data_IF_102841370693
#
_entry.id   IF_102841370693
#
_cell.length_a   1.000
_cell.length_b   1.000
_cell.length_c   1.000
_cell.angle_alpha   90.00
_cell.angle_beta   90.00
_cell.angle_gamma   90.00
#
_symmetry.space_group_name_H-M   'P 1'
#
loop_
_entity.id
_entity.type
_entity.pdbx_description
1 polymer ?
#
# COMPACT_ATOMS: atom_id res chain seq x y z
N UNK A 1 -26.43 32.78 -1.54
CA UNK A 1 -26.11 31.61 -1.77
C UNK A 1 -25.05 31.03 -1.31
N UNK A 2 -24.95 30.75 -0.64
CA UNK A 2 -23.66 30.11 -0.27
C UNK A 2 -23.29 28.72 -0.47
N UNK A 3 -22.18 28.60 -1.58
CA UNK A 3 -21.73 27.28 -1.60
C UNK A 3 -20.90 26.57 -0.31
N UNK A 4 -21.52 25.47 -0.03
CA UNK A 4 -20.80 24.85 1.26
C UNK A 4 -19.47 24.68 0.77
N UNK A 5 -18.29 24.99 1.17
CA UNK A 5 -17.09 24.39 1.00
C UNK A 5 -16.91 23.15 1.14
N UNK A 6 -16.83 22.76 0.21
CA UNK A 6 -15.94 20.96 0.55
C UNK A 6 -15.13 21.35 0.55
N UNK A 7 -14.84 21.03 2.21
CA UNK A 7 -13.05 21.13 2.46
C UNK A 7 -13.07 19.44 2.58
N UNK A 8 -12.14 19.61 1.46
CA UNK A 8 -11.34 18.40 1.15
C UNK A 8 -10.05 18.70 2.03
N UNK A 9 -10.88 17.47 2.95
CA UNK A 9 -9.69 17.32 4.15
C UNK A 9 -8.75 16.31 3.30
N UNK A 10 -7.63 16.40 2.48
CA UNK A 10 -6.35 14.93 2.54
C UNK A 10 -6.14 14.28 3.52
N UNK A 11 -6.04 12.95 3.29
CA UNK A 11 -5.44 12.28 4.21
C UNK A 11 -4.47 13.18 5.04
N UNK A 12 -4.19 13.22 6.27
CA UNK A 12 -3.02 13.97 6.67
C UNK A 12 -1.68 13.06 6.09
N UNK A 13 -2.04 11.53 5.43
CA UNK A 13 -0.46 10.73 5.44
C UNK A 13 -0.38 11.06 4.39
N UNK A 14 0.40 10.51 3.77
CA UNK A 14 0.81 9.90 2.38
C UNK A 14 1.53 8.95 1.86
N UNK A 15 1.01 8.59 1.44
CA UNK A 15 1.84 7.08 0.28
C UNK A 15 2.29 6.80 -0.87
N UNK A 16 2.77 5.71 -1.07
CA UNK A 16 3.09 5.35 -2.39
C UNK A 16 3.10 3.83 -2.36
N UNK A 17 2.00 3.04 -2.72
CA UNK A 17 2.15 1.80 -3.08
C UNK A 17 2.49 1.09 -4.73
N UNK A 18 3.59 0.10 -4.45
CA UNK A 18 4.17 -0.10 -6.01
C UNK A 18 4.59 -1.43 -5.60
N UNK A 19 4.14 -2.38 -6.77
CA UNK A 19 3.66 -3.91 -7.12
C UNK A 19 5.10 -3.99 -7.57
N UNK A 20 6.18 -5.02 -7.65
CA UNK A 20 7.52 -5.67 -7.42
C UNK A 20 7.47 -6.66 -7.62
N UNK A 21 8.71 -7.74 -8.45
CA UNK A 21 9.45 -8.69 -8.19
C UNK A 21 9.43 -9.68 -6.31
N UNK A 22 10.16 -8.74 -6.04
CA UNK A 22 10.75 -8.99 -4.51
C UNK A 22 10.76 -7.23 -4.03
N UNK A 23 10.72 -7.57 -2.62
CA UNK A 23 10.93 -5.99 -1.84
C UNK A 23 11.62 -6.28 -0.41
N UNK A 24 12.64 -5.99 -0.36
CA UNK A 24 13.24 -6.15 1.61
C UNK A 24 13.36 -4.50 2.13
N UNK A 25 13.20 -4.81 3.15
CA UNK A 25 13.51 -3.57 4.16
C UNK A 25 14.47 -3.58 5.16
N UNK A 26 15.65 -3.01 4.87
CA UNK A 26 16.82 -3.10 5.96
C UNK A 26 16.85 -1.41 6.57
N UNK A 27 18.21 -1.47 7.70
CA UNK A 27 17.55 -0.16 7.80
C UNK A 27 17.04 1.47 7.51
N UNK A 28 15.78 1.28 7.43
CA UNK A 28 15.09 1.91 7.31
C UNK A 28 15.26 2.46 5.71
N UNK A 29 15.45 1.37 4.53
CA UNK A 29 15.42 1.72 3.20
C UNK A 29 14.87 0.76 2.65
N UNK A 30 14.17 0.90 1.74
CA UNK A 30 13.17 -0.02 0.87
C UNK A 30 13.88 -0.13 -0.34
N UNK A 31 14.61 -1.71 -0.39
CA UNK A 31 14.70 -2.49 -1.68
C UNK A 31 13.99 -2.79 -2.63
N UNK A 32 13.57 -2.50 -3.70
CA UNK A 32 12.61 -2.61 -4.69
C UNK A 32 13.30 -3.21 -6.08
N UNK A 33 13.01 -4.71 -6.00
CA UNK A 33 13.40 -5.48 -7.20
C UNK A 33 12.48 -5.46 -8.17
N UNK A 34 12.48 -4.73 -9.34
CA UNK A 34 11.61 -4.96 -10.57
C UNK A 34 10.16 -3.51 -10.08
N UNK A 35 10.35 -2.82 -9.38
CA UNK A 35 9.36 -1.53 -9.09
C UNK A 35 8.30 -1.39 -10.16
N UNK A 36 7.35 -1.25 -9.85
CA UNK A 36 6.22 -0.68 -11.52
C UNK A 36 5.80 -1.91 -11.98
N UNK A 37 6.03 -2.99 -11.45
CA UNK A 37 5.17 -4.39 -11.86
C UNK A 37 4.00 -4.07 -12.72
N UNK A 38 3.23 -3.69 -13.59
CA UNK A 38 2.01 -3.01 -13.86
C UNK A 38 1.05 -4.83 -14.50
N UNK A 39 1.93 -5.81 -15.39
CA UNK A 39 1.62 -7.36 -15.46
C UNK A 39 2.15 -8.11 -15.07
N UNK A 40 1.08 -9.49 -14.82
CA UNK A 40 1.81 -10.80 -14.41
C UNK A 40 1.29 -11.97 -15.41
N UNK A 41 2.09 -12.82 -14.91
CA UNK A 41 2.26 -13.98 -15.89
C UNK A 41 0.65 -14.52 -15.54
N UNK A 42 0.15 -15.48 -16.60
CA UNK A 42 -0.98 -16.26 -16.64
C UNK A 42 -1.13 -17.63 -15.02
N UNK A 43 0.54 -17.87 -15.23
CA UNK A 43 0.83 -18.58 -13.94
C UNK A 43 0.63 -18.21 -13.04
N UNK A 44 0.74 -18.40 -11.72
CA UNK A 44 1.07 -18.06 -10.31
C UNK A 44 2.40 -17.91 -10.15
N UNK A 45 3.05 -16.41 -9.59
CA UNK A 45 4.18 -16.56 -9.34
C UNK A 45 4.62 -15.48 -8.07
N UNK A 46 5.28 -15.52 -7.96
CA UNK A 46 5.56 -14.72 -6.66
C UNK A 46 5.44 -13.06 -7.06
N UNK A 47 5.28 -12.03 -6.03
CA UNK A 47 4.97 -11.20 -5.81
C UNK A 47 5.30 -10.05 -5.06
N UNK A 48 5.68 -8.52 -5.18
CA UNK A 48 5.82 -8.20 -3.63
C UNK A 48 5.45 -6.74 -4.01
N UNK A 49 5.08 -5.86 -2.47
CA UNK A 49 4.25 -4.95 -2.55
C UNK A 49 4.79 -4.29 -1.78
N UNK A 50 5.78 -2.72 -2.42
CA UNK A 50 6.72 -1.80 -1.43
C UNK A 50 5.82 -0.61 -1.33
N UNK A 51 5.75 -0.60 0.23
CA UNK A 51 4.66 0.89 0.86
C UNK A 51 5.71 1.76 1.51
N UNK A 52 5.66 2.77 0.84
CA UNK A 52 6.43 4.19 1.96
C UNK A 52 5.08 4.95 2.72
N UNK A 53 5.57 5.08 3.61
CA UNK A 53 4.50 5.88 4.00
C UNK A 53 4.75 7.17 4.49
N UNK A 54 4.45 8.46 3.98
CA UNK A 54 4.97 9.41 4.97
C UNK A 54 3.94 9.71 6.15
N UNK A 55 4.72 10.05 7.00
CA UNK A 55 3.49 10.12 8.42
C UNK A 55 4.07 11.76 8.65
N UNK A 56 3.08 12.29 9.11
CA UNK A 56 2.97 14.13 9.45
C UNK A 56 3.75 14.04 10.53
N UNK A 57 4.42 15.13 11.11
CA UNK A 57 5.21 15.30 11.90
C UNK A 57 4.78 15.68 13.36
N UNK A 58 3.24 16.32 13.20
CA UNK A 58 2.21 15.95 14.33
C UNK A 58 1.60 14.52 14.69
N UNK A 59 2.12 13.57 13.96
CA UNK A 59 1.37 12.17 14.17
C UNK A 59 2.62 11.18 14.28
N UNK A 60 3.58 11.94 14.62
CA UNK A 60 5.11 11.22 15.22
C UNK A 60 5.13 10.70 16.43
N UNK A 61 5.93 9.54 16.99
CA UNK A 61 5.98 8.83 18.21
C UNK A 61 4.47 8.18 18.57
N UNK A 62 3.30 8.28 17.75
CA UNK A 62 2.13 7.24 17.74
C UNK A 62 2.26 5.60 16.83
N UNK A 63 1.41 4.84 17.75
CA UNK A 63 0.90 3.84 16.32
C UNK A 63 -0.16 3.86 15.94
N UNK A 64 -0.11 3.74 14.34
CA UNK A 64 -1.02 3.80 13.69
C UNK A 64 -1.36 2.41 13.30
N UNK A 65 -2.43 2.39 12.55
CA UNK A 65 -2.65 0.61 11.82
C UNK A 65 -2.91 0.72 10.09
N UNK A 66 -2.49 0.46 9.57
CA UNK A 66 -2.31 -0.18 8.63
C UNK A 66 -2.89 -1.69 8.15
N UNK A 67 -3.62 -1.58 6.47
CA UNK A 67 -4.01 -2.39 6.01
C UNK A 67 -4.04 -2.69 4.74
N UNK A 68 -3.93 -3.71 4.19
CA UNK A 68 -3.14 -3.44 2.15
C UNK A 68 -4.07 -5.05 2.28
N UNK A 69 -5.58 -4.62 0.79
CA UNK A 69 -6.33 -5.48 1.04
C UNK A 69 -5.86 -5.89 -0.71
N UNK A 70 -6.22 -6.94 -1.11
CA UNK A 70 -6.25 -6.98 -2.84
C UNK A 70 -7.65 -6.96 -3.00
N UNK A 71 -7.72 -6.49 -3.94
CA UNK A 71 -9.11 -5.77 -4.37
C UNK A 71 -9.37 -6.17 -5.78
N UNK A 72 -10.66 -6.55 -6.41
CA UNK A 72 -10.45 -6.76 -8.22
C UNK A 72 -11.45 -6.17 -8.62
N UNK A 73 -11.15 -6.08 -10.16
CA UNK A 73 -11.86 -4.84 -10.74
C UNK A 73 -12.84 -3.80 -10.47
N UNK A 74 -14.18 -4.89 -10.01
CA UNK A 74 -14.97 -3.92 -8.86
C UNK A 74 -15.37 -3.75 -7.33
N UNK A 75 -14.16 -3.60 -7.16
CA UNK A 75 -13.72 -3.20 -5.86
C UNK A 75 -14.08 -4.06 -5.14
N UNK A 76 -14.12 -5.07 -5.06
CA UNK A 76 -15.10 -6.29 -4.49
C UNK A 76 -13.76 -7.06 -3.79
N UNK A 77 -13.42 -7.86 -2.51
CA UNK A 77 -12.36 -8.24 -1.56
C UNK A 77 -12.08 -9.49 -2.70
N UNK A 78 -11.19 -10.08 -2.93
CA UNK A 78 -10.44 -10.84 -3.57
C UNK A 78 -10.32 -12.59 -2.51
N UNK A 79 -11.27 -12.99 -2.81
CA UNK A 79 -11.20 -14.01 -1.19
C UNK A 79 -11.11 -15.82 -1.94
N UNK A 80 -9.77 -16.27 -1.32
CA UNK A 80 -9.12 -17.68 -1.51
C UNK A 80 -9.98 -18.55 -0.44
N UNK A 81 -10.39 -19.51 -0.68
CA UNK A 81 -10.91 -20.54 0.00
C UNK A 81 -12.40 -20.07 1.35
N UNK A 82 -12.89 -18.87 0.70
CA UNK A 82 -13.57 -18.38 1.33
C UNK A 82 -13.42 -17.14 2.56
N UNK A 83 -11.69 -16.82 2.18
CA UNK A 83 -10.85 -15.72 3.14
C UNK A 83 -10.59 -14.39 2.19
N UNK A 84 -10.79 -13.64 2.74
CA UNK A 84 -10.29 -12.17 1.73
C UNK A 84 -8.81 -12.39 1.99
N UNK A 85 -8.16 -11.94 1.10
CA UNK A 85 -6.45 -11.38 0.87
C UNK A 85 -6.51 -10.44 1.57
N UNK A 86 -5.83 -9.92 2.80
CA UNK A 86 -5.69 -8.60 3.40
C UNK A 86 -4.39 -9.00 4.51
N UNK A 87 -3.71 -7.76 4.57
CA UNK A 87 -2.79 -7.87 5.58
C UNK A 87 -2.87 -6.99 6.60
N UNK A 88 -2.50 -6.49 7.69
CA UNK A 88 -2.40 -5.72 8.64
C UNK A 88 -1.48 -5.59 9.74
N UNK A 89 -1.60 -4.52 10.12
CA UNK A 89 -0.48 -4.49 11.44
C UNK A 89 -0.14 -3.25 11.80
N UNK A 90 0.88 -2.53 12.55
CA UNK A 90 1.38 -1.23 12.99
C UNK A 90 2.43 -1.11 12.79
N UNK A 91 2.25 0.42 12.29
CA UNK A 91 3.29 0.78 12.18
C UNK A 91 3.60 2.56 13.42
N UNK A 92 5.01 3.09 13.65
CA UNK A 92 5.06 4.10 14.86
C UNK A 92 6.08 5.09 13.67
N UNK A 93 6.40 5.99 13.96
CA UNK A 93 7.55 6.86 13.34
C UNK A 93 8.28 7.89 14.22
N UNK A 94 9.36 7.49 14.68
CA UNK A 94 9.76 8.21 15.73
C UNK A 94 10.19 9.81 15.42
N UNK A 95 10.30 10.36 16.31
CA UNK A 95 11.00 12.30 16.02
C UNK A 95 12.65 11.92 16.29
N UNK A 96 13.57 11.98 15.52
CA UNK A 96 15.10 11.93 15.66
C UNK A 96 15.41 13.00 16.01
N UNK A 97 16.07 13.22 16.88
CA UNK A 97 16.82 14.26 17.52
C UNK A 97 17.80 15.15 16.53
N UNK A 98 16.88 16.59 16.78
CA UNK A 98 17.73 17.91 15.78
C UNK A 98 17.05 17.92 14.76
N UNK A 99 16.06 17.32 14.37
CA UNK A 99 14.96 17.22 12.90
C UNK A 99 14.22 18.10 13.12
N UNK A 100 14.42 19.23 11.60
CA UNK A 100 13.35 20.39 12.18
C UNK A 100 12.08 20.37 12.02
N UNK A 101 10.91 20.45 12.42
CA UNK A 101 9.22 20.57 12.26
C UNK A 101 9.39 20.52 10.69
N UNK A 102 8.16 19.97 9.81
CA UNK A 102 7.83 19.62 8.83
C UNK A 102 8.80 18.90 7.83
N UNK A 103 9.69 17.89 8.52
CA UNK A 103 10.38 17.00 7.95
C UNK A 103 9.51 15.76 7.43
N UNK A 104 9.45 15.44 6.43
CA UNK A 104 9.12 14.19 6.32
C UNK A 104 9.65 12.57 6.68
N UNK A 105 8.77 12.20 7.82
CA UNK A 105 8.58 11.06 8.81
C UNK A 105 8.23 10.08 7.67
N UNK A 106 9.40 8.95 7.53
CA UNK A 106 9.60 7.54 6.71
C UNK A 106 9.33 6.29 7.28
N UNK A 107 8.12 5.94 6.58
CA UNK A 107 7.88 4.46 7.19
C UNK A 107 7.82 3.42 5.48
N UNK A 108 9.04 2.77 5.56
CA UNK A 108 8.98 1.77 4.73
C UNK A 108 8.47 0.49 5.37
N UNK A 109 7.44 0.23 4.50
CA UNK A 109 6.66 -1.69 4.48
C UNK A 109 6.76 -2.48 3.25
N UNK A 110 7.58 -3.77 3.32
CA UNK A 110 7.99 -4.84 2.50
C UNK A 110 7.35 -5.79 2.70
N UNK A 111 6.04 -6.44 1.44
CA UNK A 111 5.56 -7.34 1.62
C UNK A 111 5.57 -8.27 0.30
N UNK A 112 6.13 -9.72 0.76
CA UNK A 112 6.58 -10.49 -0.30
C UNK A 112 5.29 -11.51 -0.06
N UNK A 113 4.63 -11.85 -1.29
CA UNK A 113 3.60 -12.69 -1.70
C UNK A 113 3.96 -14.28 -2.09
N UNK A 114 3.72 -15.01 -1.87
CA UNK A 114 4.11 -16.51 -2.80
C UNK A 114 2.86 -16.23 -3.59
N UNK A 115 3.18 -17.35 -4.19
CA UNK A 115 2.18 -18.20 -5.78
C UNK A 115 0.57 -17.31 -5.66
N UNK A 116 0.15 -16.70 -5.67
CA UNK A 116 -1.45 -16.34 -5.50
C UNK A 116 -2.21 -16.63 -7.03
N UNK A 117 -2.87 -17.45 -6.50
CA UNK A 117 -3.66 -18.33 -8.04
C UNK A 117 -4.57 -17.54 -7.91
N UNK A 118 -4.51 -16.35 -8.92
CA UNK A 118 -5.13 -15.01 -9.54
C UNK A 118 -5.92 -15.36 -10.90
N UNK A 119 -7.10 -15.72 -11.26
CA UNK A 119 -7.68 -15.92 -12.72
C UNK A 119 -7.06 -14.40 -13.29
N UNK A 120 -6.71 -15.35 -14.29
CA UNK A 120 -6.02 -14.56 -15.79
C UNK A 120 -7.41 -13.77 -16.30
N UNK A 121 -6.96 -12.43 -17.39
CA UNK A 121 -7.64 -12.08 -17.94
C UNK A 121 -8.29 -10.80 -17.63
N UNK A 122 -8.36 -10.27 -16.11
CA UNK A 122 -8.45 -9.27 -14.76
C UNK A 122 -7.82 -8.56 -14.43
N UNK A 123 -8.41 -7.75 -13.69
CA UNK A 123 -7.49 -6.48 -13.22
C UNK A 123 -7.38 -6.70 -11.41
N UNK A 124 -6.68 -6.74 -10.54
CA UNK A 124 -6.80 -6.49 -9.54
C UNK A 124 -5.78 -5.16 -8.68
N UNK A 125 -6.29 -4.65 -7.63
CA UNK A 125 -5.70 -3.60 -6.93
C UNK A 125 -5.22 -3.91 -5.60
N UNK A 126 -4.11 -3.77 -5.30
CA UNK A 126 -3.84 -3.84 -3.38
C UNK A 126 -3.96 -2.26 -3.04
N UNK A 127 -4.61 -1.92 -2.23
CA UNK A 127 -5.41 -1.05 -1.74
C UNK A 127 -4.90 -0.71 -0.40
N UNK A 128 -4.26 0.33 0.43
CA UNK A 128 -3.87 0.48 1.77
C UNK A 128 -4.91 1.61 2.00
N UNK A 129 -5.23 1.05 3.64
CA UNK A 129 -5.66 2.22 4.51
C UNK A 129 -4.28 2.12 5.27
N UNK A 130 -4.40 3.14 6.31
CA UNK A 130 -4.45 4.15 7.34
C UNK A 130 -5.25 4.70 8.15
N UNK A 131 -5.63 3.95 9.67
CA UNK A 131 -6.39 4.13 10.61
C UNK A 131 -7.97 4.19 9.27
N UNK A 132 -8.16 3.27 9.07
CA UNK A 132 -9.17 3.04 8.10
C UNK A 132 -9.31 3.80 7.18
N UNK A 133 -8.79 4.87 6.72
CA UNK A 133 -8.84 6.27 5.63
C UNK A 133 -8.08 5.69 4.50
N UNK A 134 -7.99 5.76 3.12
CA UNK A 134 -7.46 5.50 1.99
C UNK A 134 -7.70 6.37 1.29
N UNK A 135 -6.98 6.29 0.45
CA UNK A 135 -6.75 7.42 -0.93
C UNK A 135 -6.29 7.09 -2.35
N UNK A 136 -6.57 7.62 -3.16
CA UNK A 136 -6.56 7.00 -4.79
C UNK A 136 -5.35 6.70 -5.08
N UNK A 137 -4.24 7.77 -4.33
CA UNK A 137 -3.11 7.33 -4.74
C UNK A 137 -2.08 6.12 -3.25
N UNK A 138 -3.14 5.39 -3.21
CA UNK A 138 -2.61 4.59 -2.52
C UNK A 138 -2.84 3.08 -2.36
N UNK A 139 -3.08 3.23 -4.23
CA UNK A 139 -2.80 2.12 -4.59
C UNK A 139 -2.00 1.37 -5.88
N UNK A 140 -1.90 0.01 -5.67
CA UNK A 140 -1.11 -0.39 -6.75
C UNK A 140 -1.89 -1.36 -7.67
N UNK A 141 -2.15 -0.91 -8.95
CA UNK A 141 -3.16 -2.09 -9.95
C UNK A 141 -2.40 -2.75 -10.71
N UNK A 142 -2.33 -4.14 -11.15
CA UNK A 142 -1.83 -4.76 -11.89
C UNK A 142 -2.50 -5.73 -12.48
N UNK A 143 -2.42 -6.26 -13.91
CA UNK A 143 -3.20 -7.35 -15.18
C UNK A 143 -2.65 -8.60 -14.67
N UNK A 144 -3.76 -9.43 -14.72
CA UNK A 144 -3.23 -10.69 -15.11
C UNK A 144 -3.70 -11.44 -16.50
N UNK A 145 -2.49 -11.89 -17.59
CA UNK A 145 -2.67 -12.00 -18.63
C UNK A 145 -3.18 -13.18 -18.65
N UNK A 146 -4.39 -13.56 -19.45
CA UNK A 146 -5.21 -14.79 -20.06
C UNK A 146 -4.30 -15.40 -20.58
N UNK A 147 -4.16 -16.78 -19.92
CA UNK A 147 -4.28 -18.33 -20.19
C UNK A 147 -3.80 -18.06 -22.24
#
# INVERSE_FOLDING_TARGET
>A
MDQPDLEFNPPAFQAIVLMADAVQVSDGKLFILGGGLGVIGPRPQNIAVAVRIAVPWDQANVKHQWKLDLIDEDGQPVAINGKSIAIAGQFEAGRPAGVAPGTALWVPLGLNFGAIPLPGGKRYTWQLSINDATAETWNATFAVRKA
#
